data_IF_124022708387
#
_entry.id   IF_124022708387
#
_cell.length_a   1.000
_cell.length_b   1.000
_cell.length_c   1.000
_cell.angle_alpha   90.00
_cell.angle_beta   90.00
_cell.angle_gamma   90.00
#
_symmetry.space_group_name_H-M   'P 1'
#
loop_
_entity.id
_entity.type
_entity.pdbx_description
1 polymer ?
#
# COMPACT_ATOMS: atom_id res chain seq x y z
N UNK A 1 -35.35 22.60 43.95
CA UNK A 1 -34.32 22.39 43.39
C UNK A 1 -33.69 21.84 42.17
N UNK A 2 -34.21 20.41 42.07
CA UNK A 2 -33.87 19.67 41.30
C UNK A 2 -34.82 20.50 39.67
N UNK A 3 -35.56 21.30 39.70
CA UNK A 3 -36.17 21.96 38.54
C UNK A 3 -35.63 22.88 38.19
N UNK A 4 -34.56 24.07 38.66
CA UNK A 4 -33.52 25.35 39.10
C UNK A 4 -32.43 24.37 37.62
N UNK A 5 -31.89 23.46 38.74
CA UNK A 5 -30.65 22.72 38.46
C UNK A 5 -31.06 21.85 36.85
N UNK A 6 -31.46 21.83 36.41
CA UNK A 6 -31.94 20.90 34.70
C UNK A 6 -32.31 21.87 33.78
N UNK A 7 -32.79 23.32 34.52
CA UNK A 7 -32.75 24.82 33.80
C UNK A 7 -31.34 25.58 33.32
N UNK A 8 -30.72 25.72 34.46
CA UNK A 8 -29.49 25.84 34.04
C UNK A 8 -28.69 24.94 33.30
N UNK A 9 -28.42 23.53 33.55
CA UNK A 9 -27.79 22.28 32.56
C UNK A 9 -28.10 22.22 31.14
N UNK A 10 -29.79 23.17 30.48
CA UNK A 10 -29.98 23.11 29.48
C UNK A 10 -29.87 24.47 28.85
N UNK A 11 -29.76 25.31 29.79
CA UNK A 11 -28.94 26.81 29.22
C UNK A 11 -27.62 26.78 28.66
N UNK A 12 -26.54 26.08 29.58
CA UNK A 12 -25.44 26.12 29.25
C UNK A 12 -25.04 24.83 28.29
N UNK A 13 -25.92 24.21 27.69
CA UNK A 13 -26.01 22.83 26.39
C UNK A 13 -26.03 24.33 24.93
N UNK A 14 -27.02 25.29 25.14
CA UNK A 14 -26.89 26.00 24.22
C UNK A 14 -26.33 27.38 23.99
N UNK A 15 -25.26 27.31 24.36
CA UNK A 15 -24.06 28.53 24.35
C UNK A 15 -22.95 27.77 23.86
N UNK A 16 -22.70 26.73 23.95
CA UNK A 16 -21.60 25.54 23.29
C UNK A 16 -21.48 25.80 21.65
N UNK A 17 -22.45 26.49 20.83
CA UNK A 17 -22.37 26.85 19.61
C UNK A 17 -21.34 27.65 19.09
N UNK A 18 -19.95 27.20 19.41
CA UNK A 18 -18.81 27.83 18.40
C UNK A 18 -18.87 28.28 17.34
N UNK A 19 -19.22 28.96 16.58
CA UNK A 19 -20.03 29.07 15.24
C UNK A 19 -18.39 28.46 14.42
N UNK A 20 -18.34 27.97 13.42
CA UNK A 20 -17.35 27.04 13.02
C UNK A 20 -17.29 28.33 11.72
N UNK A 21 -16.11 29.06 11.53
CA UNK A 21 -16.24 30.27 10.84
C UNK A 21 -16.05 29.77 9.39
N UNK A 22 -16.46 29.63 8.32
CA UNK A 22 -16.27 29.45 7.26
C UNK A 22 -14.88 29.51 6.69
N UNK A 23 -14.21 28.92 6.65
CA UNK A 23 -12.85 28.68 5.42
C UNK A 23 -13.19 29.60 4.39
N UNK A 24 -12.94 30.67 4.31
CA UNK A 24 -12.31 31.51 2.85
C UNK A 24 -11.61 30.73 1.63
N UNK A 25 -12.50 30.54 1.01
CA UNK A 25 -11.87 29.71 0.02
C UNK A 25 -11.60 30.42 -1.38
N UNK A 26 -10.58 30.26 -1.74
CA UNK A 26 -10.14 31.39 -3.39
C UNK A 26 -10.79 30.26 -4.44
N UNK A 27 -11.11 30.65 -4.64
CA UNK A 27 -12.64 30.58 -6.43
C UNK A 27 -11.46 30.59 -7.52
N UNK A 28 -10.21 31.26 -7.60
CA UNK A 28 -9.27 31.76 -8.75
C UNK A 28 -8.48 29.67 -8.70
N UNK A 29 -8.44 29.29 -7.34
CA UNK A 29 -7.51 27.99 -7.01
C UNK A 29 -8.60 26.26 -7.04
N UNK A 30 -9.90 26.81 -6.81
CA UNK A 30 -10.74 25.60 -6.15
C UNK A 30 -12.09 25.73 -7.39
N UNK A 31 -11.78 24.96 -8.24
CA UNK A 31 -12.98 24.85 -9.23
C UNK A 31 -14.56 24.98 -8.14
N UNK A 32 -15.39 26.06 -8.82
CA UNK A 32 -16.92 26.22 -8.01
C UNK A 32 -17.81 24.82 -8.02
N UNK A 33 -17.53 23.79 -9.75
CA UNK A 33 -18.45 22.44 -9.84
C UNK A 33 -17.75 21.67 -9.14
N UNK A 34 -18.52 21.02 -8.31
CA UNK A 34 -18.32 19.72 -7.73
C UNK A 34 -17.62 18.73 -8.34
N UNK A 35 -17.92 18.62 -9.59
CA UNK A 35 -17.81 17.56 -10.93
C UNK A 35 -16.12 18.33 -10.83
N UNK A 36 -15.74 18.79 -11.53
CA UNK A 36 -14.68 19.90 -11.14
C UNK A 36 -13.53 19.48 -10.34
N UNK A 37 -14.06 19.89 -8.94
CA UNK A 37 -13.68 20.01 -7.56
C UNK A 37 -12.95 18.16 -7.72
N UNK A 38 -13.96 17.38 -8.58
CA UNK A 38 -13.57 15.92 -7.81
C UNK A 38 -12.70 15.32 -8.95
N UNK A 39 -12.48 15.72 -9.76
CA UNK A 39 -11.96 15.71 -11.19
C UNK A 39 -10.01 16.05 -10.97
N UNK A 40 -10.42 17.42 -10.28
CA UNK A 40 -8.71 17.87 -9.45
C UNK A 40 -8.29 17.00 -8.41
N UNK A 41 -9.36 16.02 -7.44
CA UNK A 41 -8.92 16.08 -6.34
C UNK A 41 -8.67 14.27 -7.14
N UNK A 42 -9.23 14.01 -8.17
CA UNK A 42 -8.53 12.45 -8.42
C UNK A 42 -7.05 12.62 -9.40
N UNK A 43 -6.68 14.21 -9.80
CA UNK A 43 -5.51 14.37 -10.48
C UNK A 43 -4.54 14.93 -9.50
N UNK A 44 -5.09 14.99 -8.19
CA UNK A 44 -3.27 15.22 -7.24
C UNK A 44 -3.66 14.61 -6.16
N UNK A 45 -4.21 13.15 -6.48
CA UNK A 45 -4.43 11.78 -6.09
C UNK A 45 -4.86 12.18 -4.39
N UNK A 46 -6.12 13.19 -4.45
CA UNK A 46 -6.75 13.54 -3.38
C UNK A 46 -8.22 12.84 -3.05
N UNK A 47 -8.36 12.18 -3.25
CA UNK A 47 -9.58 11.17 -3.20
C UNK A 47 -10.12 11.08 -2.29
N UNK A 48 -11.44 11.01 -1.49
CA UNK A 48 -11.37 10.80 0.02
C UNK A 48 -12.07 9.53 -0.19
N UNK A 49 -11.16 8.61 1.02
CA UNK A 49 -11.06 7.25 0.97
C UNK A 49 -12.40 6.88 2.27
N UNK A 50 -12.86 5.74 2.04
CA UNK A 50 -13.72 5.49 3.42
C UNK A 50 -13.11 5.56 5.14
N UNK A 51 -11.81 5.36 4.87
CA UNK A 51 -10.95 5.69 5.93
C UNK A 51 -11.10 6.97 6.33
N UNK A 52 -10.85 8.20 5.44
CA UNK A 52 -10.62 9.59 5.78
C UNK A 52 -12.20 10.08 6.41
N UNK A 53 -13.27 9.62 5.74
CA UNK A 53 -14.48 10.10 6.81
C UNK A 53 -15.06 8.96 8.10
N UNK A 54 -14.71 7.82 8.06
CA UNK A 54 -14.50 7.03 9.48
C UNK A 54 -13.39 7.39 10.18
N UNK A 55 -12.41 7.78 9.91
CA UNK A 55 -11.42 7.85 11.50
C UNK A 55 -10.79 8.93 11.20
N UNK A 56 -10.87 10.16 11.79
CA UNK A 56 -9.92 11.19 11.19
C UNK A 56 -8.37 10.92 11.41
N UNK A 57 -7.57 10.25 10.49
CA UNK A 57 -6.71 9.72 10.98
C UNK A 57 -5.59 10.55 10.12
N UNK A 58 -4.54 11.05 10.71
CA UNK A 58 -3.49 12.07 10.03
C UNK A 58 -2.78 10.75 9.23
N UNK A 59 -2.59 10.88 8.13
CA UNK A 59 -1.92 10.36 7.11
C UNK A 59 -1.99 9.09 6.81
N UNK A 60 -3.43 8.64 6.01
CA UNK A 60 -3.26 7.79 4.87
C UNK A 60 -2.12 7.79 3.93
N UNK A 61 -1.08 6.83 4.50
CA UNK A 61 -0.34 6.88 2.97
C UNK A 61 -0.94 5.92 2.59
N UNK A 62 -1.33 7.23 1.34
CA UNK A 62 -1.52 6.46 -0.36
C UNK A 62 -0.44 5.97 -0.72
N UNK A 63 0.07 4.59 -0.39
CA UNK A 63 0.67 4.19 -1.51
C UNK A 63 0.82 4.04 -2.84
N UNK A 64 1.08 5.41 -3.75
CA UNK A 64 1.10 5.54 -4.65
C UNK A 64 2.44 4.57 -5.29
N UNK A 65 2.58 3.48 -5.53
CA UNK A 65 3.30 2.95 -6.22
C UNK A 65 3.39 3.44 -7.41
N UNK A 66 3.37 4.51 -7.43
CA UNK A 66 3.78 5.37 -9.03
C UNK A 66 4.08 4.07 -9.66
N UNK A 67 4.34 4.48 -11.40
CA UNK A 67 5.44 3.65 -11.79
C UNK A 67 6.79 4.32 -12.21
N UNK A 68 6.55 5.52 -11.47
CA UNK A 68 8.42 6.24 -10.89
C UNK A 68 8.86 5.21 -10.05
N UNK A 69 8.45 4.51 -9.36
CA UNK A 69 8.59 4.05 -8.17
C UNK A 69 10.16 2.83 -8.06
N UNK A 70 11.07 3.22 -7.19
CA UNK A 70 12.49 2.80 -7.59
C UNK A 70 12.43 1.54 -7.29
N UNK A 71 11.76 1.05 -6.37
CA UNK A 71 11.32 -0.42 -5.68
C UNK A 71 10.79 -1.38 -6.13
N UNK A 72 9.49 -0.70 -6.54
CA UNK A 72 8.44 -1.44 -8.08
C UNK A 72 9.14 -1.68 -9.20
N UNK A 73 9.71 -0.84 -9.76
CA UNK A 73 10.28 -1.18 -10.95
C UNK A 73 11.66 -2.19 -10.71
N UNK A 74 12.15 -1.94 -10.09
CA UNK A 74 13.59 -2.49 -9.56
C UNK A 74 13.19 -4.31 -9.39
N UNK A 75 12.11 -4.31 -8.45
CA UNK A 75 11.46 -5.41 -8.15
C UNK A 75 10.72 -6.48 -9.65
N UNK A 76 10.02 -5.26 -9.97
CA UNK A 76 9.58 -6.33 -11.55
C UNK A 76 10.54 -6.77 -12.30
N UNK A 77 11.85 -5.96 -12.65
CA UNK A 77 13.32 -6.27 -13.60
C UNK A 77 13.81 -7.44 -12.97
N UNK A 78 13.77 -7.94 -11.75
CA UNK A 78 14.60 -9.08 -11.27
C UNK A 78 13.66 -10.21 -11.19
N UNK A 79 12.44 -9.86 -11.13
CA UNK A 79 11.45 -11.20 -10.95
C UNK A 79 11.06 -11.10 -12.28
N UNK A 80 11.84 -10.71 -13.25
CA UNK A 80 10.83 -11.19 -14.93
C UNK A 80 11.15 -11.94 -15.67
N UNK A 81 12.11 -13.06 -14.76
CA UNK A 81 12.23 -14.29 -15.53
C UNK A 81 11.34 -15.20 -14.91
N UNK A 82 10.39 -15.31 -13.53
CA UNK A 82 9.39 -15.44 -13.45
C UNK A 82 7.93 -15.31 -14.21
N UNK A 83 7.35 -16.16 -14.20
CA UNK A 83 5.66 -16.15 -14.67
C UNK A 83 4.90 -15.07 -13.24
N UNK A 84 4.31 -14.42 -13.75
CA UNK A 84 3.58 -13.51 -12.60
C UNK A 84 1.94 -13.68 -12.48
N UNK A 85 1.89 -14.45 -10.85
CA UNK A 85 0.41 -14.78 -11.26
C UNK A 85 -0.73 -13.63 -10.72
N UNK A 86 0.11 -12.61 -9.66
CA UNK A 86 -0.93 -11.24 -9.55
C UNK A 86 -0.13 -10.34 -9.36
N UNK A 87 -0.49 -9.32 -10.03
CA UNK A 87 0.77 -7.96 -9.57
C UNK A 87 -0.60 -6.90 -9.18
N UNK A 88 -0.44 -6.51 -7.65
CA UNK A 88 -1.30 -5.67 -7.83
C UNK A 88 -0.64 -3.79 -7.14
N UNK A 89 -0.75 -3.31 -7.59
CA UNK A 89 -0.25 -2.33 -7.91
C UNK A 89 -0.88 -1.06 -6.48
N UNK A 90 -2.02 -1.39 -6.55
CA UNK A 90 -2.69 -0.62 -5.48
C UNK A 90 -2.20 -1.08 -3.88
N UNK A 91 -2.60 -2.05 -3.90
CA UNK A 91 -1.83 -3.23 -2.68
C UNK A 91 -0.49 -3.44 -2.41
N UNK A 92 0.12 -2.69 -3.58
CA UNK A 92 1.95 -3.05 -2.94
C UNK A 92 2.24 -4.27 -3.26
N UNK A 93 1.90 -5.23 -4.17
CA UNK A 93 2.22 -6.44 -3.91
C UNK A 93 2.22 -7.31 -5.16
N UNK A 94 3.49 -8.04 -5.38
CA UNK A 94 3.75 -8.94 -6.63
C UNK A 94 3.82 -10.42 -6.20
N UNK A 95 3.24 -11.76 -7.10
CA UNK A 95 3.00 -12.87 -6.27
C UNK A 95 3.54 -12.94 -8.01
N UNK A 96 4.53 -14.20 -8.15
CA UNK A 96 4.39 -14.96 -8.73
C UNK A 96 3.88 -16.50 -8.69
N UNK A 97 3.99 -17.18 -10.01
CA UNK A 97 3.84 -18.08 -10.22
C UNK A 97 4.44 -19.73 -9.94
N UNK A 98 4.09 -20.32 -9.32
CA UNK A 98 4.60 -21.17 -8.64
C UNK A 98 5.83 -22.09 -10.14
N UNK A 99 6.92 -21.95 -9.99
CA UNK A 99 8.59 -21.98 -10.65
C UNK A 99 8.97 -23.18 -10.37
N UNK A 100 9.03 -24.17 -11.39
CA UNK A 100 10.08 -25.63 -11.09
C UNK A 100 10.99 -25.21 -12.25
N UNK A 101 12.24 -25.59 -11.80
CA UNK A 101 13.40 -25.38 -12.82
C UNK A 101 13.44 -27.08 -12.93
N UNK A 102 13.72 -27.42 -14.30
CA UNK A 102 13.83 -28.44 -14.90
C UNK A 102 13.23 -29.82 -14.49
N UNK A 103 11.84 -29.51 -14.45
CA UNK A 103 10.49 -30.18 -14.32
C UNK A 103 10.55 -30.76 -12.91
N UNK A 104 11.34 -30.74 -12.14
CA UNK A 104 11.55 -30.94 -10.34
C UNK A 104 10.03 -31.35 -10.00
N UNK A 105 10.16 -32.03 -9.15
CA UNK A 105 8.95 -32.18 -7.53
C UNK A 105 9.05 -31.31 -7.15
N UNK A 106 10.27 -30.16 -7.11
CA UNK A 106 9.56 -29.03 -6.68
C UNK A 106 9.85 -27.93 -7.28
N UNK A 107 8.79 -26.83 -6.38
CA UNK A 107 8.36 -25.76 -7.09
C UNK A 107 8.44 -24.61 -6.06
N UNK A 108 8.62 -23.10 -6.24
CA UNK A 108 9.11 -22.38 -5.73
C UNK A 108 7.43 -21.34 -6.11
N UNK A 109 7.13 -20.17 -4.89
CA UNK A 109 6.22 -19.21 -5.35
C UNK A 109 6.75 -18.38 -4.28
N UNK A 110 6.94 -16.95 -4.98
CA UNK A 110 7.72 -16.06 -4.44
C UNK A 110 6.53 -14.47 -4.37
N UNK A 111 6.55 -14.26 -2.90
CA UNK A 111 5.71 -13.32 -2.98
C UNK A 111 6.39 -11.88 -2.55
N UNK A 112 5.78 -10.57 -2.82
CA UNK A 112 6.74 -9.57 -2.53
C UNK A 112 5.75 -8.13 -2.37
N UNK A 113 6.17 -8.05 -1.10
CA UNK A 113 5.12 -7.30 -0.45
C UNK A 113 6.17 -5.60 -0.32
N UNK A 114 5.46 -4.52 -0.48
CA UNK A 114 6.15 -3.19 -0.25
C UNK A 114 5.05 -2.36 1.24
N UNK A 115 5.97 -2.22 2.16
CA UNK A 115 5.59 -1.84 3.32
C UNK A 115 5.65 -0.26 3.18
N UNK A 116 6.78 0.14 2.70
CA UNK A 116 7.17 1.82 2.60
C UNK A 116 7.47 2.11 0.49
N UNK A 117 7.33 3.75 0.56
CA UNK A 117 8.00 4.10 -0.52
C UNK A 117 9.82 4.13 -0.82
N UNK A 118 10.36 3.79 0.18
CA UNK A 118 11.78 4.22 0.59
C UNK A 118 12.52 3.52 -0.03
N UNK A 119 13.74 3.36 -0.38
CA UNK A 119 15.13 1.93 -0.41
C UNK A 119 15.52 2.05 0.52
N UNK A 120 14.54 0.80 1.02
CA UNK A 120 15.29 0.89 2.41
C UNK A 120 15.07 -1.19 2.48
N UNK A 121 15.93 -1.70 3.06
CA UNK A 121 15.67 -2.70 3.38
C UNK A 121 14.06 -3.61 4.75
N UNK A 122 13.35 -2.63 5.53
CA UNK A 122 12.85 -2.62 6.02
C UNK A 122 11.65 -2.56 5.21
N UNK A 123 11.52 -1.83 4.27
CA UNK A 123 10.22 -0.94 3.06
C UNK A 123 9.64 -2.49 2.18
N UNK A 124 10.45 -3.91 2.51
CA UNK A 124 10.34 -4.57 1.47
C UNK A 124 10.51 -6.21 2.42
N UNK A 125 9.01 -6.79 2.45
CA UNK A 125 8.79 -8.20 2.81
C UNK A 125 8.55 -8.76 1.34
N UNK A 126 9.97 -10.35 1.69
CA UNK A 126 9.91 -10.78 0.80
C UNK A 126 9.29 -12.82 1.38
N UNK A 127 8.34 -12.93 1.28
CA UNK A 127 8.21 -14.21 1.24
C UNK A 127 7.96 -15.45 0.24
N UNK A 128 9.27 -16.72 0.32
CA UNK A 128 8.75 -18.00 -0.38
C UNK A 128 8.46 -18.94 0.33
N UNK A 129 7.68 -19.70 -1.08
CA UNK A 129 6.99 -20.88 -0.46
C UNK A 129 7.77 -21.69 -1.37
N UNK A 130 7.50 -22.65 -0.85
CA UNK A 130 8.36 -24.32 -1.17
C UNK A 130 7.42 -25.24 -1.48
N UNK A 131 6.85 -25.78 -2.58
CA UNK A 131 6.36 -26.71 -3.06
C UNK A 131 6.77 -28.39 -2.91
N UNK A 132 6.52 -28.95 -2.28
CA UNK A 132 7.22 -30.59 -2.85
C UNK A 132 6.31 -31.38 -2.80
N UNK A 133 6.65 -32.31 -4.07
CA UNK A 133 5.40 -33.16 -4.46
C UNK A 133 6.28 -34.51 -3.81
N UNK A 134 5.65 -35.66 -3.30
CA UNK A 134 6.28 -36.85 -3.53
C UNK A 134 6.06 -37.63 -4.29
N UNK A 135 4.63 -37.44 -4.70
CA UNK A 135 4.16 -38.58 -5.96
C UNK A 135 2.55 -37.60 -6.35
N UNK A 136 2.47 -37.98 -7.70
CA UNK A 136 1.28 -36.84 -8.39
C UNK A 136 -0.14 -36.08 -8.46
N UNK A 137 0.18 -36.98 -6.73
CA UNK A 137 -1.24 -36.15 -5.60
C UNK A 137 -0.97 -35.44 -4.41
N UNK A 138 0.04 -36.21 -3.85
CA UNK A 138 0.74 -36.06 -2.14
C UNK A 138 1.92 -34.36 -2.53
N UNK A 139 1.18 -33.15 -2.36
CA UNK A 139 1.91 -31.66 -2.31
C UNK A 139 1.97 -31.72 -1.12
N UNK A 140 3.01 -31.61 -0.63
CA UNK A 140 3.35 -30.14 0.24
C UNK A 140 3.80 -28.88 0.48
N UNK A 141 3.26 -27.97 1.10
CA UNK A 141 3.53 -26.41 0.59
C UNK A 141 4.27 -25.70 2.20
N UNK A 142 5.29 -25.13 1.93
CA UNK A 142 6.26 -24.65 3.56
C UNK A 142 6.20 -23.38 2.53
N UNK A 143 6.33 -22.46 4.05
CA UNK A 143 6.94 -21.23 4.01
C UNK A 143 8.30 -21.48 4.39
N UNK A 144 9.28 -21.06 3.81
CA UNK A 144 10.81 -21.15 3.63
C UNK A 144 11.12 -19.44 4.34
N UNK A 145 11.27 -19.80 5.95
CA UNK A 145 11.78 -18.75 7.09
C UNK A 145 13.45 -18.41 6.93
N UNK A 146 13.81 -17.15 6.26
CA UNK A 146 15.28 -17.25 6.28
C UNK A 146 15.61 -17.80 5.51
N UNK A 147 14.87 -17.94 4.17
CA UNK A 147 15.19 -18.65 3.00
C UNK A 147 16.30 -17.50 2.41
N UNK A 148 17.79 -17.72 1.98
CA UNK A 148 18.95 -17.53 0.90
C UNK A 148 18.14 -16.71 -0.25
N UNK A 149 17.53 -17.34 -1.11
CA UNK A 149 16.86 -17.06 -2.18
C UNK A 149 16.16 -15.82 -1.57
N UNK A 150 15.18 -15.44 -0.35
CA UNK A 150 14.58 -14.23 -0.18
C UNK A 150 15.87 -13.44 0.03
N UNK A 151 16.63 -13.42 0.90
CA UNK A 151 17.53 -12.61 1.67
C UNK A 151 18.49 -11.70 -0.02
N UNK A 152 18.68 -13.14 -0.94
CA UNK A 152 19.31 -12.87 -2.26
C UNK A 152 18.74 -11.36 -2.90
N UNK A 153 17.31 -11.68 -3.15
CA UNK A 153 16.19 -11.09 -3.53
C UNK A 153 16.20 -9.16 -3.29
N UNK A 154 16.29 -9.73 -1.96
CA UNK A 154 16.15 -8.42 -1.27
C UNK A 154 17.00 -7.81 -1.30
N UNK A 155 18.19 -7.92 -1.04
CA UNK A 155 19.78 -7.44 -1.73
C UNK A 155 19.49 -6.67 -3.30
N UNK A 156 18.98 -7.76 -3.79
CA UNK A 156 19.51 -7.48 -5.55
C UNK A 156 18.65 -6.20 -5.60
N UNK A 157 17.19 -6.40 -5.38
CA UNK A 157 15.84 -5.75 -5.35
C UNK A 157 16.65 -4.38 -4.70
N UNK A 158 17.20 -4.22 -3.83
CA UNK A 158 17.33 -2.47 -3.16
C UNK A 158 18.82 -2.16 -3.61
N UNK A 159 19.39 -2.96 -4.30
CA UNK A 159 21.23 -2.50 -5.26
C UNK A 159 20.13 -1.91 -6.22
N UNK A 160 19.39 -2.14 -6.80
CA UNK A 160 18.75 -2.33 -8.98
C UNK A 160 18.11 -1.06 -8.29
N UNK A 161 17.00 -1.21 -7.03
CA UNK A 161 16.43 0.54 -7.06
C UNK A 161 17.19 1.41 -6.49
N UNK A 162 18.12 1.34 -6.11
CA UNK A 162 19.59 2.85 -5.94
C UNK A 162 19.97 3.43 -7.07
N UNK A 163 19.80 2.17 -8.07
CA UNK A 163 20.59 2.65 -9.10
C UNK A 163 19.49 3.38 -9.50
N UNK A 164 18.62 3.04 -9.87
CA UNK A 164 16.77 3.69 -10.40
C UNK A 164 16.50 4.62 -9.84
N UNK A 165 16.83 4.64 -8.56
CA UNK A 165 16.32 6.56 -8.21
C UNK A 165 17.91 7.10 -8.44
N UNK A 166 19.14 7.17 -8.86
CA UNK A 166 19.83 8.21 -8.88
C UNK A 166 19.50 8.91 -10.17
N UNK A 167 19.17 7.62 -11.29
CA UNK A 167 18.79 8.25 -12.65
C UNK A 167 17.22 8.72 -12.92
N UNK A 168 16.27 8.96 -11.49
CA UNK A 168 15.35 9.85 -11.53
C UNK A 168 15.54 11.09 -11.14
#
# INVERSE_FOLDING_TARGET
MTKILFYSIISLLILSCNAIKPKKVDTRETPINAQERARKNIKEGKGATLRDIVGGGRGATTYEFSTSNPMWRASLEILDFLPFSTVDYSGGMIITDWYSENNSNDAIKITVRFLANEVRSDSLKISVHKKECKSNMNCRTNLLKNSAIGNELRTSIIRKAAILERES
#
